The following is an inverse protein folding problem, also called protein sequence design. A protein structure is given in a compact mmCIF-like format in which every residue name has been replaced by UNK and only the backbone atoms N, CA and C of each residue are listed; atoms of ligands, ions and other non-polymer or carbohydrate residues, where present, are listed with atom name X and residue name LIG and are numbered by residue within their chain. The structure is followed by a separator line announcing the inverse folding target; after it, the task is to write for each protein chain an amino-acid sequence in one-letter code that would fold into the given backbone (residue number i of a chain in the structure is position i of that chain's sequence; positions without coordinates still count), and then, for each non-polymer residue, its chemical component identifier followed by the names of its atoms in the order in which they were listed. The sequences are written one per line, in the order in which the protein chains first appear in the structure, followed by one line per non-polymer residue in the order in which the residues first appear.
data_IF_713052060107
#
_entry.id   IF_713052060107
#
_cell.length_a   1.000
_cell.length_b   1.000
_cell.length_c   1.000
_cell.angle_alpha   90.00
_cell.angle_beta   90.00
_cell.angle_gamma   90.00
#
_symmetry.space_group_name_H-M   'P 1'
#
loop_
_entity.id
_entity.type
_entity.pdbx_description
1 polymer ?
#
# COMPACT_ATOMS: atom_id res chain seq x y z
N UNK A 1 -4.13 -45.86 28.94
CA UNK A 1 -3.78 -45.02 27.95
C UNK A 1 -4.91 -44.38 27.05
N UNK A 2 -5.82 -44.49 26.61
CA UNK A 2 -7.05 -44.49 26.55
C UNK A 2 -7.75 -43.08 27.17
N UNK A 3 -7.84 -43.34 28.76
CA UNK A 3 -8.88 -42.73 29.38
C UNK A 3 -7.85 -41.35 29.74
N UNK A 4 -6.86 -41.91 30.30
CA UNK A 4 -6.21 -40.02 30.35
C UNK A 4 -6.32 -39.33 29.34
N UNK A 5 -5.93 -40.07 28.08
CA UNK A 5 -6.65 -38.87 27.12
C UNK A 5 -7.84 -37.98 27.04
N UNK A 6 -8.74 -38.98 27.60
CA UNK A 6 -10.27 -38.42 27.95
C UNK A 6 -10.43 -37.96 28.30
N UNK A 7 -9.70 -37.81 29.50
CA UNK A 7 -9.80 -36.42 31.17
C UNK A 7 -9.00 -35.51 30.78
N UNK A 8 -8.06 -35.77 29.84
CA UNK A 8 -7.33 -34.04 29.51
C UNK A 8 -8.62 -33.12 28.45
N UNK A 9 -9.14 -33.88 27.58
CA UNK A 9 -9.85 -33.29 26.67
C UNK A 9 -11.55 -32.73 27.26
N UNK A 10 -11.89 -33.58 28.57
CA UNK A 10 -13.21 -33.25 29.54
C UNK A 10 -12.87 -31.74 30.02
N UNK A 11 -11.30 -31.89 30.76
CA UNK A 11 -10.13 -30.56 31.49
C UNK A 11 -10.28 -29.41 30.49
N UNK A 12 -10.00 -29.49 29.24
CA UNK A 12 -9.66 -28.91 28.04
C UNK A 12 -11.27 -27.92 28.00
N UNK A 13 -12.28 -28.80 27.93
CA UNK A 13 -13.36 -28.15 27.37
C UNK A 13 -14.02 -26.99 28.38
N UNK A 14 -14.12 -28.44 29.42
CA UNK A 14 -13.99 -27.35 31.07
C UNK A 14 -13.64 -25.97 31.28
N UNK A 15 -12.38 -25.47 30.31
CA UNK A 15 -11.77 -24.39 30.61
C UNK A 15 -12.33 -23.58 28.85
N UNK A 16 -12.50 -24.29 27.80
CA UNK A 16 -13.02 -23.37 26.72
C UNK A 16 -12.20 -23.58 25.98
N UNK A 17 -10.57 -24.30 25.92
CA UNK A 17 -9.47 -24.30 25.48
C UNK A 17 -9.69 -25.92 24.40
N UNK A 18 -10.30 -26.60 24.53
CA UNK A 18 -10.71 -27.55 23.31
C UNK A 18 -11.02 -27.00 22.01
N UNK A 19 -10.62 -27.59 20.48
CA UNK A 19 -10.55 -27.75 19.68
C UNK A 19 -11.97 -28.70 19.24
N UNK A 20 -12.40 -27.76 17.72
CA UNK A 20 -13.70 -28.71 17.55
C UNK A 20 -13.71 -29.81 17.17
N UNK A 21 -12.64 -30.40 16.84
CA UNK A 21 -12.25 -32.24 16.56
C UNK A 21 -12.28 -32.23 17.94
N UNK A 22 -11.86 -32.39 18.82
CA UNK A 22 -11.76 -32.83 20.47
C UNK A 22 -13.19 -33.06 21.04
N UNK A 23 -14.01 -31.66 20.66
CA UNK A 23 -15.20 -31.63 21.65
C UNK A 23 -16.19 -32.43 20.56
N UNK A 24 -16.01 -32.76 19.19
CA UNK A 24 -16.62 -33.74 18.17
C UNK A 24 -16.29 -35.27 18.79
N UNK A 25 -15.42 -35.30 19.01
CA UNK A 25 -14.85 -36.95 20.22
C UNK A 25 -15.37 -37.42 21.14
N UNK A 26 -15.07 -35.92 21.76
CA UNK A 26 -16.30 -36.28 23.00
C UNK A 26 -17.23 -36.26 23.21
N UNK A 27 -17.99 -35.75 22.87
CA UNK A 27 -19.59 -35.61 22.19
C UNK A 27 -20.24 -36.76 21.70
N UNK A 28 -19.12 -37.13 20.65
CA UNK A 28 -19.46 -39.05 19.96
C UNK A 28 -19.13 -40.18 21.25
N UNK A 29 -18.09 -40.10 21.69
CA UNK A 29 -17.50 -41.01 22.89
C UNK A 29 -18.48 -40.97 24.29
N UNK A 30 -19.34 -39.97 24.11
CA UNK A 30 -19.74 -39.44 25.81
C UNK A 30 -20.53 -40.83 26.35
N UNK A 31 -21.08 -41.66 25.45
CA UNK A 31 -21.95 -43.25 26.30
C UNK A 31 -20.88 -43.98 26.51
N UNK A 32 -19.41 -44.04 26.88
CA UNK A 32 -18.51 -44.14 27.55
C UNK A 32 -17.68 -43.30 28.30
N UNK A 33 -18.56 -42.35 28.84
CA UNK A 33 -18.39 -41.53 29.76
C UNK A 33 -18.89 -41.17 30.99
N UNK A 34 -19.12 -41.10 32.27
CA UNK A 34 -19.69 -40.68 33.41
C UNK A 34 -21.43 -39.86 32.82
N UNK A 35 -22.37 -40.55 33.57
CA UNK A 35 -23.65 -40.30 33.53
C UNK A 35 -24.17 -38.84 32.73
N UNK A 36 -23.26 -37.97 33.26
CA UNK A 36 -23.37 -36.62 33.40
C UNK A 36 -23.03 -35.57 32.08
N UNK A 37 -21.71 -36.42 31.53
CA UNK A 37 -21.35 -36.17 30.43
C UNK A 37 -22.56 -36.43 29.08
N UNK A 38 -22.92 -37.81 29.15
CA UNK A 38 -23.47 -38.60 28.00
C UNK A 38 -25.28 -37.68 28.02
N UNK A 39 -25.66 -37.14 29.66
CA UNK A 39 -26.86 -36.38 29.37
C UNK A 39 -26.52 -34.93 29.18
N UNK A 40 -25.37 -34.11 29.03
CA UNK A 40 -25.21 -33.03 28.13
C UNK A 40 -25.02 -32.99 26.81
N UNK A 41 -24.48 -34.47 26.15
CA UNK A 41 -24.24 -34.42 24.73
C UNK A 41 -25.41 -34.45 24.30
N UNK A 42 -26.57 -35.23 25.24
CA UNK A 42 -27.48 -35.27 24.26
C UNK A 42 -28.42 -34.47 24.42
N UNK A 43 -28.19 -33.29 25.51
CA UNK A 43 -29.05 -31.93 25.41
C UNK A 43 -28.54 -31.28 23.71
N UNK A 44 -27.27 -31.11 24.03
CA UNK A 44 -26.37 -29.91 22.88
C UNK A 44 -27.07 -30.94 21.43
N UNK A 45 -27.06 -32.77 21.18
CA UNK A 45 -27.45 -32.76 20.35
C UNK A 45 -29.07 -32.64 19.98
N UNK A 46 -29.74 -32.73 20.84
CA UNK A 46 -30.86 -32.55 20.81
C UNK A 46 -31.59 -30.72 20.28
N UNK A 47 -31.06 -30.00 20.98
CA UNK A 47 -30.81 -28.69 21.01
C UNK A 47 -30.28 -27.71 19.80
N UNK A 48 -29.21 -28.58 18.86
CA UNK A 48 -27.98 -27.65 18.30
C UNK A 48 -28.97 -27.69 17.11
N UNK A 49 -29.50 -26.38 16.57
CA UNK A 49 -30.21 -25.62 15.58
C UNK A 49 -29.01 -26.03 14.28
N UNK A 50 -29.12 -26.10 13.26
CA UNK A 50 -28.87 -26.28 11.65
C UNK A 50 -28.97 -25.08 11.77
N UNK A 51 -27.34 -24.57 10.78
CA UNK A 51 -26.97 -23.23 10.25
C UNK A 51 -27.81 -23.13 9.40
N UNK A 52 -28.11 -21.70 9.14
CA UNK A 52 -29.29 -21.36 7.69
C UNK A 52 -28.18 -21.64 6.62
N UNK A 53 -28.63 -22.26 5.24
CA UNK A 53 -27.81 -22.38 4.10
C UNK A 53 -27.22 -21.15 3.83
N UNK A 54 -27.46 -19.99 4.19
CA UNK A 54 -26.99 -18.78 3.58
C UNK A 54 -26.56 -18.19 4.69
N UNK A 55 -26.13 -18.65 5.78
CA UNK A 55 -25.32 -18.09 7.11
C UNK A 55 -24.23 -16.93 6.65
N UNK A 56 -23.29 -17.89 6.03
CA UNK A 56 -22.03 -17.45 5.59
C UNK A 56 -22.27 -16.13 4.38
N UNK A 57 -22.98 -16.19 3.83
CA UNK A 57 -22.96 -15.11 2.81
C UNK A 57 -23.93 -13.80 3.55
N UNK A 58 -24.62 -14.12 4.10
CA UNK A 58 -25.32 -13.27 5.01
C UNK A 58 -24.08 -12.36 5.80
N UNK A 59 -23.43 -13.21 6.70
CA UNK A 59 -21.91 -12.88 7.34
C UNK A 59 -21.18 -12.13 6.50
N UNK A 60 -20.79 -12.67 5.34
CA UNK A 60 -19.62 -11.96 4.47
C UNK A 60 -20.40 -10.80 4.20
N UNK A 61 -22.06 -10.43 3.92
CA UNK A 61 -22.02 -9.47 3.01
C UNK A 61 -22.51 -8.29 4.38
N UNK A 62 -22.22 -8.67 5.80
CA UNK A 62 -22.59 -7.60 6.71
C UNK A 62 -20.98 -7.32 7.38
N UNK A 63 -20.06 -8.42 6.63
CA UNK A 63 -18.74 -7.36 6.86
C UNK A 63 -18.24 -6.69 5.49
N UNK A 64 -18.26 -6.71 4.42
CA UNK A 64 -18.40 -5.70 3.32
C UNK A 64 -19.56 -4.65 3.64
N UNK A 65 -18.44 -3.81 4.91
CA UNK A 65 -18.75 -2.60 4.68
C UNK A 65 -19.44 -1.72 3.68
N UNK A 66 -20.63 -0.88 3.75
CA UNK A 66 -21.46 0.18 2.62
C UNK A 66 -20.56 1.04 2.46
N UNK A 67 -19.21 0.97 2.33
CA UNK A 67 -18.40 2.19 2.00
C UNK A 67 -17.75 1.65 0.29
N UNK A 68 -18.07 0.29 0.10
CA UNK A 68 -17.75 0.48 -1.63
C UNK A 68 -18.93 1.47 -2.37
N UNK A 69 -20.11 1.38 -2.04
CA UNK A 69 -20.97 2.06 -2.66
C UNK A 69 -20.47 3.74 -3.34
N UNK A 70 -19.93 4.32 -1.75
CA UNK A 70 -20.25 5.98 -1.85
C UNK A 70 -18.46 6.01 -2.73
N UNK A 71 -17.54 5.09 -2.30
CA UNK A 71 -16.08 5.37 -3.31
C UNK A 71 -16.35 5.14 -4.55
N UNK A 72 -16.96 4.49 -5.01
CA UNK A 72 -17.12 3.86 -6.60
C UNK A 72 -18.02 5.03 -7.22
N UNK A 73 -19.08 5.43 -6.44
CA UNK A 73 -19.79 7.54 -6.81
C UNK A 73 -18.56 8.31 -7.34
N UNK A 74 -17.48 8.37 -6.11
CA UNK A 74 -16.93 9.46 -6.16
C UNK A 74 -15.83 9.46 -7.22
N UNK A 75 -15.18 8.16 -7.34
CA UNK A 75 -14.13 7.99 -8.23
C UNK A 75 -14.68 8.08 -9.59
N UNK A 76 -16.02 7.73 -10.35
CA UNK A 76 -16.68 8.11 -11.61
C UNK A 76 -16.92 10.11 -11.38
N UNK A 77 -17.16 10.30 -10.66
CA UNK A 77 -17.30 11.81 -10.84
C UNK A 77 -16.07 12.78 -11.19
N UNK A 78 -14.63 12.13 -10.23
CA UNK A 78 -13.26 12.57 -9.83
C UNK A 78 -12.66 12.10 -11.66
N UNK A 79 -13.03 10.88 -12.08
CA UNK A 79 -12.82 11.04 -13.51
C UNK A 79 -13.38 11.25 -14.74
N UNK A 80 -14.24 11.99 -14.68
CA UNK A 80 -15.16 12.71 -15.22
C UNK A 80 -14.37 14.21 -15.47
N UNK A 81 -14.20 14.77 -14.22
CA UNK A 81 -13.51 16.07 -13.65
C UNK A 81 -12.31 16.00 -14.39
N UNK A 82 -11.63 14.88 -14.34
CA UNK A 82 -9.99 14.77 -15.11
C UNK A 82 -9.93 14.71 -16.63
N UNK A 83 -11.08 14.03 -16.87
CA UNK A 83 -11.29 14.57 -18.95
C UNK A 83 -11.44 15.71 -19.03
N UNK A 84 -11.99 16.66 -18.18
CA UNK A 84 -12.98 17.89 -18.68
C UNK A 84 -11.32 18.80 -18.69
N UNK A 85 -10.78 18.62 -17.26
CA UNK A 85 -9.66 19.17 -17.01
C UNK A 85 -8.30 19.45 -18.20
N UNK A 86 -8.27 18.02 -18.56
CA UNK A 86 -7.28 17.89 -19.38
C UNK A 86 -7.60 17.96 -20.98
N UNK A 87 -8.88 18.63 -21.20
CA UNK A 87 -9.46 18.90 -22.50
C UNK A 87 -8.81 20.54 -22.22
N UNK A 88 -9.39 21.31 -21.08
CA UNK A 88 -9.38 22.53 -20.95
C UNK A 88 -8.00 22.64 -20.92
N UNK A 89 -6.41 22.32 -20.13
CA UNK A 89 -5.61 22.50 -20.18
C UNK A 89 -4.96 22.10 -21.84
N UNK A 90 -5.65 21.52 -22.80
CA UNK A 90 -5.17 21.38 -23.68
C UNK A 90 -5.49 22.70 -25.08
N UNK A 91 -6.90 22.78 -24.41
CA UNK A 91 -7.43 23.37 -25.47
C UNK A 91 -6.64 24.93 -25.31
N UNK A 92 -6.41 25.22 -23.87
CA UNK A 92 -5.59 27.06 -23.71
C UNK A 92 -4.29 26.83 -23.89
N UNK A 93 -4.06 25.12 -22.90
CA UNK A 93 -1.88 25.27 -23.48
C UNK A 93 -1.54 25.50 -24.95
N UNK A 94 -2.62 25.72 -25.85
CA UNK A 94 -2.20 25.94 -27.25
C UNK A 94 -2.53 27.48 -27.45
N UNK A 95 -3.26 27.80 -26.71
CA UNK A 95 -3.56 29.28 -27.12
C UNK A 95 -2.33 30.30 -26.33
N UNK A 96 -1.77 30.77 -27.36
CA UNK A 96 -0.49 31.83 -27.41
C UNK A 96 0.16 30.86 -26.45
N UNK A 97 1.18 30.30 -27.21
CA UNK A 97 2.97 30.67 -27.35
C UNK A 97 2.87 31.81 -28.01
N UNK A 98 2.41 32.91 -27.51
CA UNK A 98 2.94 34.33 -28.31
C UNK A 98 4.89 33.38 -29.36
N UNK A 99 5.56 32.87 -29.87
CA UNK A 99 6.52 32.56 -30.00
C UNK A 99 7.10 34.26 -30.40
N UNK A 100 7.84 34.16 -29.04
CA UNK A 100 8.85 35.11 -29.02
C UNK A 100 10.05 35.36 -29.82
N UNK A 101 9.93 36.45 -31.05
CA UNK A 101 10.82 35.71 -32.13
C UNK A 101 12.47 35.81 -31.78
N UNK A 102 13.17 35.04 -31.90
CA UNK A 102 14.85 34.49 -32.10
C UNK A 102 15.49 35.64 -31.15
N UNK A 103 14.81 36.71 -32.00
CA UNK A 103 15.69 37.84 -31.14
C UNK A 103 15.41 38.22 -30.00
N UNK A 104 14.13 38.18 -29.69
CA UNK A 104 13.87 38.23 -28.09
C UNK A 104 14.50 36.92 -26.68
N UNK A 105 14.45 36.00 -27.39
CA UNK A 105 15.08 35.25 -26.68
C UNK A 105 16.92 35.45 -26.50
N UNK A 106 17.01 35.31 -27.77
CA UNK A 106 18.65 35.67 -27.67
C UNK A 106 18.65 37.26 -26.54
N UNK A 107 17.70 38.17 -26.97
CA UNK A 107 18.23 39.74 -26.06
C UNK A 107 17.73 39.22 -24.54
N UNK A 108 17.37 38.14 -24.43
CA UNK A 108 17.06 37.33 -22.72
C UNK A 108 18.42 36.68 -22.61
N UNK A 109 18.26 35.92 -23.39
CA UNK A 109 20.06 35.25 -22.92
C UNK A 109 21.00 35.80 -22.87
N UNK A 110 21.26 36.97 -23.63
CA UNK A 110 22.72 37.62 -23.49
C UNK A 110 22.24 38.70 -22.02
N UNK A 111 21.23 39.10 -21.96
CA UNK A 111 20.77 39.70 -20.22
C UNK A 111 20.90 38.85 -19.37
N UNK A 112 20.85 37.56 -19.03
CA UNK A 112 21.21 36.66 -18.57
C UNK A 112 22.63 36.70 -18.10
N UNK A 113 23.11 36.13 -18.95
CA UNK A 113 24.52 36.12 -19.07
C UNK A 113 25.54 37.12 -18.74
N UNK A 114 25.32 38.49 -19.19
CA UNK A 114 25.48 39.47 -18.69
C UNK A 114 25.50 39.92 -16.97
N UNK A 115 24.22 38.83 -16.31
CA UNK A 115 24.31 39.19 -14.85
C UNK A 115 25.42 38.26 -13.91
N UNK A 116 25.67 36.89 -14.69
CA UNK A 116 26.53 36.33 -14.34
C UNK A 116 28.08 36.69 -14.45
N UNK A 117 28.75 37.75 -15.36
CA UNK A 117 29.67 38.37 -15.71
C UNK A 117 30.50 39.26 -14.47
N UNK A 118 29.60 38.96 -13.27
CA UNK A 118 30.65 38.83 -11.82
C UNK A 118 30.56 37.96 -10.92
N UNK A 119 32.00 37.44 -10.97
CA UNK A 119 32.44 36.60 -10.11
C UNK A 119 32.83 35.58 -10.07
N UNK A 120 34.39 35.46 -10.21
CA UNK A 120 35.41 34.32 -9.89
C UNK A 120 35.59 33.18 -11.10
N UNK A 121 36.76 33.46 -11.87
CA UNK A 121 37.03 32.62 -12.93
C UNK A 121 37.61 31.62 -11.40
N UNK A 122 37.61 30.72 -11.20
CA UNK A 122 38.36 29.17 -10.80
C UNK A 122 38.50 28.44 -12.48
N UNK A 123 39.15 28.16 -12.99
CA UNK A 123 39.68 27.50 -13.84
C UNK A 123 39.23 26.27 -13.54
N UNK A 124 37.80 25.74 -13.19
CA UNK A 124 37.50 24.28 -13.05
C UNK A 124 36.93 23.66 -14.25
N UNK A 125 37.24 22.51 -15.02
CA UNK A 125 37.09 22.54 -15.89
C UNK A 125 35.98 20.93 -15.80
N UNK A 126 35.10 21.48 -15.94
CA UNK A 126 33.75 20.40 -16.16
C UNK A 126 33.42 19.40 -17.10
N UNK A 127 33.36 18.66 -17.48
CA UNK A 127 32.85 17.30 -18.52
C UNK A 127 31.23 16.93 -18.12
N UNK A 128 30.65 17.11 -18.79
CA UNK A 128 29.29 16.37 -18.94
C UNK A 128 28.88 15.21 -18.89
N UNK A 129 28.50 14.31 -17.89
CA UNK A 129 29.15 12.94 -18.10
C UNK A 129 27.00 12.42 -18.30
N UNK A 130 26.61 13.38 -17.91
CA UNK A 130 24.79 12.91 -17.97
C UNK A 130 23.93 14.51 -18.53
N UNK A 131 22.73 14.51 -19.01
CA UNK A 131 22.48 15.46 -19.28
C UNK A 131 21.02 15.38 -19.53
N UNK A 132 20.10 15.54 -19.32
CA UNK A 132 18.42 15.32 -19.88
C UNK A 132 17.50 16.63 -18.74
N UNK A 133 16.39 16.75 -19.04
CA UNK A 133 15.39 17.91 -19.34
C UNK A 133 15.46 18.07 -17.91
N UNK A 134 15.64 17.27 -16.97
CA UNK A 134 15.48 17.41 -15.68
C UNK A 134 16.46 17.62 -14.66
N UNK A 135 17.85 17.01 -15.23
CA UNK A 135 19.25 17.04 -14.04
C UNK A 135 19.90 16.90 -15.49
N UNK A 136 21.52 17.62 -14.67
CA UNK A 136 22.85 17.34 -14.99
C UNK A 136 23.52 17.07 -14.19
N UNK A 137 24.66 15.83 -14.45
CA UNK A 137 25.27 16.00 -13.80
C UNK A 137 26.52 15.51 -14.21
N UNK A 138 27.45 16.80 -13.75
CA UNK A 138 29.10 16.90 -14.29
C UNK A 138 30.02 15.92 -13.44
N UNK A 139 31.69 15.58 -14.14
CA UNK A 139 31.96 15.31 -13.65
C UNK A 139 33.22 17.10 -13.19
N UNK A 140 33.56 16.89 -12.33
CA UNK A 140 34.57 18.04 -11.79
C UNK A 140 36.31 17.33 -11.68
N UNK A 141 37.02 17.84 -12.47
CA UNK A 141 38.70 17.63 -12.22
C UNK A 141 39.38 18.43 -11.79
N UNK A 142 39.70 18.26 -10.38
CA UNK A 142 40.37 19.36 -9.43
C UNK A 142 42.11 19.25 -10.33
N UNK A 143 42.91 20.00 -10.53
CA UNK A 143 43.92 19.53 -10.64
C UNK A 143 45.03 20.54 -9.57
N UNK A 144 45.00 18.90 -8.10
CA UNK A 144 45.68 19.16 -7.16
C UNK A 144 46.99 19.40 -7.49
N UNK A 145 47.73 20.88 -7.39
CA UNK A 145 48.57 21.33 -7.18
C UNK A 145 49.78 20.94 -5.88
N UNK A 146 50.06 19.39 -6.19
CA UNK A 146 50.81 18.97 -4.66
C UNK A 146 52.25 19.63 -4.82
N UNK A 147 51.99 20.41 -4.08
CA UNK A 147 53.67 21.05 -3.31
C UNK A 147 54.11 19.67 -2.43
N UNK A 148 55.31 19.35 -3.28
CA UNK A 148 56.23 18.29 -2.59
C UNK A 148 57.31 18.93 -1.56
N UNK A 149 56.94 19.07 -0.86
CA UNK A 149 57.68 19.75 0.35
C UNK A 149 59.01 18.52 0.71
N UNK A 150 60.13 19.29 -0.23
CA UNK A 150 61.23 18.72 0.33
C UNK A 150 62.08 19.28 1.59
N UNK A 151 62.30 18.49 2.64
CA UNK A 151 63.25 18.97 3.59
C UNK A 151 64.80 19.25 3.22
#
# INVERSE_FOLDING_TARGET
MKEAKFEKIVEKYKKGESTLSEESFLFNNAKNSGPSLEAWSTFIKKNKTEAPKDLNERLWQSFQTKKAKKRRLFVKIMGAAASIILLVSFFFGNLEKEEQSYSEKERLLNQALAMFDSNEEEDIQHTIFYENEMIIVYLTIEKSNQKIENH
#
